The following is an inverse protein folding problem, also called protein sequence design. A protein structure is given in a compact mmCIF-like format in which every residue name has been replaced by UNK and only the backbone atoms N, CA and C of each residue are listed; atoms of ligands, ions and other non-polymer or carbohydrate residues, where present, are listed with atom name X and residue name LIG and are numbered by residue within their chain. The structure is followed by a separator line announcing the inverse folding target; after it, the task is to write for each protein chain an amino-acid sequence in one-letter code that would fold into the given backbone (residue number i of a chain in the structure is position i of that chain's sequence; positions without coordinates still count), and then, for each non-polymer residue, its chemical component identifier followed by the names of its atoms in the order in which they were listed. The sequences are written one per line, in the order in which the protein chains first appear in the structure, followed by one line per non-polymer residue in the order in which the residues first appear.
data_IF_369525148352
#
_entry.id   IF_369525148352
#
_cell.length_a   1.000
_cell.length_b   1.000
_cell.length_c   1.000
_cell.angle_alpha   90.00
_cell.angle_beta   90.00
_cell.angle_gamma   90.00
#
_symmetry.space_group_name_H-M   'P 1'
#
loop_
_entity.id
_entity.type
_entity.pdbx_description
1 polymer ?
#
# COMPACT_ATOMS: atom_id res chain seq x y z
N UNK A 1 6.12 46.04 33.30
CA UNK A 1 4.82 44.97 33.42
C UNK A 1 4.24 45.18 31.64
N UNK A 2 5.12 45.54 30.94
CA UNK A 2 3.82 45.32 29.96
C UNK A 2 4.84 44.51 28.85
N UNK A 3 6.59 43.72 28.65
CA UNK A 3 7.53 43.01 28.10
C UNK A 3 6.00 41.60 28.39
N UNK A 4 5.94 41.49 29.26
CA UNK A 4 5.57 40.05 29.81
C UNK A 4 4.39 39.39 28.97
N UNK A 5 3.30 40.26 28.54
CA UNK A 5 1.82 40.18 27.94
C UNK A 5 2.44 39.67 26.43
N UNK A 6 3.91 40.69 25.66
CA UNK A 6 4.35 40.69 24.39
C UNK A 6 4.47 39.15 24.18
N UNK A 7 5.49 38.82 25.18
CA UNK A 7 6.39 37.60 25.12
C UNK A 7 5.33 36.41 25.36
N UNK A 8 4.34 36.52 25.74
CA UNK A 8 3.01 35.60 26.03
C UNK A 8 2.62 35.45 24.61
N UNK A 9 2.21 36.46 23.46
CA UNK A 9 1.71 36.24 22.10
C UNK A 9 2.62 35.47 21.68
N UNK A 10 4.11 36.02 21.91
CA UNK A 10 5.03 35.67 20.79
C UNK A 10 4.86 34.37 21.06
N UNK A 11 5.07 33.31 22.50
CA UNK A 11 4.59 31.74 22.64
C UNK A 11 3.50 31.43 22.08
N UNK A 12 2.49 31.68 22.15
CA UNK A 12 0.90 31.24 21.71
C UNK A 12 1.02 30.75 20.11
N UNK A 13 1.69 32.16 19.54
CA UNK A 13 2.24 31.91 18.00
C UNK A 13 3.04 31.02 17.90
N UNK A 14 3.62 30.93 18.60
CA UNK A 14 4.96 29.77 18.06
C UNK A 14 4.26 28.18 18.39
N UNK A 15 3.65 28.20 19.46
CA UNK A 15 2.59 26.87 19.72
C UNK A 15 1.71 26.57 18.54
N UNK A 16 0.91 28.19 18.04
CA UNK A 16 0.08 27.29 17.01
C UNK A 16 0.49 27.49 15.57
N UNK A 17 1.88 27.62 15.06
CA UNK A 17 2.29 27.26 14.26
C UNK A 17 3.26 26.03 14.16
N UNK A 18 3.82 25.80 15.45
CA UNK A 18 4.42 24.32 15.85
C UNK A 18 2.93 23.10 15.68
N UNK A 19 1.72 23.44 16.29
CA UNK A 19 0.60 22.69 16.18
C UNK A 19 0.20 22.51 14.88
N UNK A 20 0.25 23.69 13.58
CA UNK A 20 0.04 23.68 12.29
C UNK A 20 0.94 22.86 11.62
N UNK A 21 1.96 22.64 11.91
CA UNK A 21 3.26 22.16 11.48
C UNK A 21 2.88 20.84 11.68
N UNK A 22 2.67 20.42 13.03
CA UNK A 22 2.42 19.03 13.32
C UNK A 22 1.20 18.47 12.88
N UNK A 23 0.45 19.07 12.69
CA UNK A 23 -1.20 18.60 12.32
C UNK A 23 -0.83 18.43 10.10
N UNK A 24 0.30 19.51 9.86
CA UNK A 24 1.17 19.36 8.18
C UNK A 24 2.08 17.93 8.07
N UNK A 25 2.63 17.72 9.46
CA UNK A 25 3.32 16.65 9.33
C UNK A 25 2.56 15.29 9.46
N UNK A 26 1.48 15.39 10.72
CA UNK A 26 0.78 14.12 10.34
C UNK A 26 -0.07 14.03 9.15
N UNK A 27 -0.77 14.89 8.52
CA UNK A 27 -1.01 14.72 7.33
C UNK A 27 0.27 14.00 6.30
N UNK A 28 1.18 14.45 6.70
CA UNK A 28 3.01 13.67 5.77
C UNK A 28 3.43 12.32 6.12
N UNK A 29 2.77 11.77 7.20
CA UNK A 29 3.23 10.92 8.00
C UNK A 29 2.05 9.60 7.61
N UNK A 30 0.53 10.16 7.25
CA UNK A 30 -0.24 9.69 7.24
C UNK A 30 -0.74 9.75 5.46
N UNK A 31 0.24 10.02 4.70
CA UNK A 31 -0.31 10.06 3.45
C UNK A 31 0.60 8.47 2.64
N UNK A 32 0.26 7.30 3.35
CA UNK A 32 0.18 6.00 2.54
C UNK A 32 -1.18 5.46 2.97
N UNK A 33 -2.58 6.35 3.40
CA UNK A 33 -3.50 5.79 3.65
C UNK A 33 -4.43 6.65 2.27
N UNK A 34 -3.89 7.63 1.63
CA UNK A 34 -4.89 8.17 0.51
C UNK A 34 -4.22 8.12 -1.24
N UNK A 35 -3.78 7.24 -1.22
CA UNK A 35 -3.60 6.32 -2.46
C UNK A 35 -5.09 6.35 -3.75
N UNK A 36 -4.74 6.94 -4.46
CA UNK A 36 -6.31 7.19 -4.79
C UNK A 36 -6.54 5.59 -5.29
N UNK A 37 -7.63 5.58 -5.69
CA UNK A 37 -8.32 3.97 -5.57
C UNK A 37 -7.37 3.52 -7.06
N UNK A 38 -6.96 4.38 -7.76
CA UNK A 38 -6.10 3.49 -8.86
C UNK A 38 -4.95 3.34 -8.29
N UNK A 39 -4.45 4.00 -7.81
CA UNK A 39 -2.74 3.50 -6.90
C UNK A 39 -3.03 2.49 -5.46
N UNK A 40 -4.03 2.65 -5.30
CA UNK A 40 -4.48 1.11 -4.58
C UNK A 40 -4.63 0.07 -5.08
N UNK A 41 -5.20 -0.02 -6.55
CA UNK A 41 -5.33 -1.25 -7.43
C UNK A 41 -4.01 -1.69 -7.52
N UNK A 42 -2.65 -0.54 -8.61
CA UNK A 42 -1.76 -1.02 -8.63
C UNK A 42 -0.98 -1.61 -7.42
N UNK A 43 -1.01 -1.00 -6.43
CA UNK A 43 -0.29 -1.73 -5.18
C UNK A 43 -0.60 -2.94 -5.00
N UNK A 44 -2.36 -3.12 -4.95
CA UNK A 44 -2.14 -4.61 -4.69
C UNK A 44 -2.19 -5.22 -5.64
N UNK A 45 -1.54 -5.21 -7.33
CA UNK A 45 -1.64 -6.11 -8.30
C UNK A 45 0.01 -6.11 -8.31
N UNK A 46 0.83 -5.36 -7.99
CA UNK A 46 2.15 -5.68 -7.66
C UNK A 46 2.42 -6.42 -6.62
N UNK A 47 1.95 -6.23 -5.68
CA UNK A 47 2.48 -6.63 -4.46
C UNK A 47 1.32 -8.66 -4.57
N UNK A 48 0.30 -8.43 -5.27
CA UNK A 48 0.09 -10.09 -5.85
C UNK A 48 1.17 -10.37 -6.97
N UNK A 49 1.59 -9.71 -8.44
CA UNK A 49 2.49 -9.51 -8.83
C UNK A 49 3.49 -10.51 -8.46
N UNK A 50 4.29 -9.37 -7.51
CA UNK A 50 5.57 -10.06 -6.47
C UNK A 50 5.34 -11.54 -5.94
N UNK A 51 4.21 -11.60 -5.10
CA UNK A 51 3.92 -12.92 -4.81
C UNK A 51 3.78 -13.85 -5.91
N UNK A 52 3.05 -13.81 -6.71
CA UNK A 52 3.20 -14.68 -7.88
C UNK A 52 4.62 -15.19 -8.50
N UNK A 53 5.36 -14.31 -8.62
CA UNK A 53 6.48 -14.14 -9.30
C UNK A 53 7.71 -15.05 -8.34
N UNK A 54 7.98 -14.64 -6.93
CA UNK A 54 8.10 -15.67 -6.07
C UNK A 54 7.75 -17.26 -5.98
N UNK A 55 6.24 -17.39 -6.22
CA UNK A 55 5.93 -18.42 -6.07
C UNK A 55 6.08 -19.39 -7.24
N UNK A 56 6.04 -18.92 -8.30
CA UNK A 56 5.78 -19.31 -9.74
C UNK A 56 7.11 -19.11 -10.40
N UNK A 57 7.26 -20.56 -10.73
CA UNK A 57 8.48 -20.89 -11.87
C UNK A 57 8.40 -20.19 -12.93
N UNK A 58 9.69 -19.95 -13.66
CA UNK A 58 9.05 -19.88 -15.47
C UNK A 58 7.93 -20.75 -15.80
N UNK A 59 8.48 -22.20 -15.86
CA UNK A 59 7.76 -22.80 -16.29
C UNK A 59 5.94 -22.56 -15.60
N UNK A 60 5.57 -22.81 -14.86
CA UNK A 60 4.31 -22.31 -14.01
C UNK A 60 3.60 -20.94 -15.01
N UNK A 61 3.90 -20.17 -14.86
CA UNK A 61 3.67 -18.82 -15.75
C UNK A 61 3.47 -19.46 -17.06
N UNK A 62 4.38 -20.02 -18.01
CA UNK A 62 4.21 -20.53 -19.11
C UNK A 62 2.72 -21.47 -19.19
N UNK A 63 2.69 -22.50 -18.45
CA UNK A 63 1.19 -23.61 -17.89
C UNK A 63 0.48 -22.41 -17.96
N UNK A 64 0.07 -21.49 -17.07
CA UNK A 64 -0.92 -20.68 -16.59
C UNK A 64 -1.26 -19.79 -17.93
N UNK A 65 -0.50 -19.13 -18.35
CA UNK A 65 -0.47 -18.53 -19.92
C UNK A 65 -1.57 -19.24 -20.91
N UNK A 66 -0.90 -20.69 -20.86
CA UNK A 66 -1.28 -21.59 -22.23
C UNK A 66 -2.81 -21.91 -21.69
N UNK A 67 -3.28 -21.97 -20.43
CA UNK A 67 -4.34 -22.35 -19.78
C UNK A 67 -5.40 -21.17 -20.00
N UNK A 68 -4.92 -19.95 -19.86
CA UNK A 68 -5.81 -18.96 -19.92
C UNK A 68 -6.26 -18.57 -20.79
N UNK A 69 -5.19 -19.05 -21.96
CA UNK A 69 -5.52 -18.61 -23.85
C UNK A 69 -6.67 -19.78 -24.24
N UNK A 70 -6.33 -20.75 -23.79
CA UNK A 70 -7.36 -21.93 -24.12
C UNK A 70 -8.62 -21.92 -23.35
N UNK A 71 -8.59 -21.63 -21.94
CA UNK A 71 -9.63 -21.69 -21.10
C UNK A 71 -9.88 -20.71 -19.83
N UNK A 72 -9.80 -19.47 -20.29
CA UNK A 72 -9.78 -18.24 -19.41
C UNK A 72 -10.42 -18.22 -17.70
N UNK A 73 -11.22 -18.94 -18.11
CA UNK A 73 -12.64 -19.28 -16.70
C UNK A 73 -11.49 -20.67 -15.76
N UNK A 74 -10.63 -21.19 -16.15
CA UNK A 74 -10.02 -21.88 -15.36
C UNK A 74 -8.59 -21.53 -15.10
N UNK A 75 -8.09 -20.86 -15.73
CA UNK A 75 -6.92 -19.52 -15.69
C UNK A 75 -7.21 -18.78 -14.21
N UNK A 76 -8.37 -18.10 -14.77
CA UNK A 76 -8.86 -16.73 -12.99
C UNK A 76 -8.89 -18.21 -11.70
N UNK A 77 -9.62 -18.74 -11.84
CA UNK A 77 -9.86 -19.82 -10.79
C UNK A 77 -8.38 -20.43 -10.22
N UNK A 78 -7.52 -21.14 -11.29
CA UNK A 78 -6.31 -21.44 -10.34
C UNK A 78 -5.25 -20.14 -9.94
N UNK A 79 -5.09 -18.52 -10.85
CA UNK A 79 -5.05 -17.77 -10.21
C UNK A 79 -5.44 -17.25 -8.73
N UNK A 80 -6.64 -17.26 -8.48
CA UNK A 80 -7.49 -17.17 -7.52
C UNK A 80 -7.31 -18.03 -5.79
N UNK A 81 -7.04 -18.96 -6.72
CA UNK A 81 -6.36 -20.27 -5.65
C UNK A 81 -5.00 -19.85 -5.58
N UNK A 82 -4.18 -20.00 -6.02
CA UNK A 82 -2.60 -19.40 -6.21
C UNK A 82 -2.68 -18.35 -4.98
N UNK A 83 -3.50 -17.22 -5.27
CA UNK A 83 -3.44 -16.18 -3.96
C UNK A 83 -3.60 -16.33 -3.24
N UNK A 84 -4.82 -17.41 -3.08
CA UNK A 84 -5.17 -17.63 -1.53
C UNK A 84 -4.45 -18.59 -0.71
N UNK A 85 -3.75 -19.01 -1.61
CA UNK A 85 -2.32 -20.25 -0.57
C UNK A 85 -1.09 -19.61 -0.29
N UNK A 86 -1.18 -18.81 -1.16
CA UNK A 86 0.35 -17.34 -1.03
C UNK A 86 -0.05 -16.60 0.39
N UNK A 87 -1.50 -16.07 0.01
CA UNK A 87 -1.54 -15.22 1.45
C UNK A 87 -1.50 -16.07 2.68
N UNK A 88 -2.12 -17.34 2.58
CA UNK A 88 -1.79 -18.49 3.66
C UNK A 88 -0.82 -18.72 4.29
N UNK A 89 0.60 -18.68 3.70
CA UNK A 89 1.87 -19.07 3.59
C UNK A 89 2.03 -20.50 3.16
N UNK A 90 1.02 -21.23 2.27
CA UNK A 90 1.14 -22.59 1.90
C UNK A 90 2.80 -22.74 0.79
N UNK A 91 3.09 -22.23 0.40
CA UNK A 91 4.41 -21.95 -0.37
C UNK A 91 5.69 -21.62 0.54
N UNK A 92 5.48 -21.24 1.69
CA UNK A 92 7.03 -20.98 2.47
C UNK A 92 7.77 -22.24 2.66
N UNK A 93 7.93 -22.83 2.52
CA UNK A 93 9.04 -23.88 2.75
C UNK A 93 9.42 -24.49 2.14
#
# INVERSE_FOLDING_TARGET
MTDSELDAIRAKRLVELQQQQQQQQQAGSNKNIQSSPEEKQQQQEDMRNTMLSSLLTQEARARLNMIALTKPEKGRMIEDILIQNARRGAFGG
#
